data_IF_816945463035
#
_entry.id   IF_816945463035
#
_cell.length_a   1.000
_cell.length_b   1.000
_cell.length_c   1.000
_cell.angle_alpha   90.00
_cell.angle_beta   90.00
_cell.angle_gamma   90.00
#
_symmetry.space_group_name_H-M   'P 1'
#
loop_
_entity.id
_entity.type
_entity.pdbx_description
1 polymer ?
#
# COMPACT_ATOMS: atom_id res chain seq x y z
N UNK A 1 19.55 -5.81 27.03
CA UNK A 1 19.02 -4.08 26.00
C UNK A 1 17.67 -4.81 25.92
N UNK A 2 16.64 -4.47 26.18
CA UNK A 2 15.30 -4.49 25.64
C UNK A 2 15.10 -3.28 24.36
N UNK A 3 15.22 -3.97 23.37
CA UNK A 3 14.74 -3.49 22.01
C UNK A 3 13.85 -2.61 22.23
N UNK A 4 14.21 -1.32 21.75
CA UNK A 4 13.12 -0.34 21.23
C UNK A 4 11.83 -0.57 20.42
N UNK A 5 10.71 -1.12 20.83
CA UNK A 5 9.49 -1.82 19.86
C UNK A 5 9.40 -0.76 19.10
N UNK A 6 9.41 -0.35 17.53
CA UNK A 6 9.33 0.75 16.97
C UNK A 6 8.25 0.55 16.83
N UNK A 7 7.30 1.98 16.93
CA UNK A 7 5.88 2.65 17.04
C UNK A 7 5.64 2.99 15.86
N UNK A 8 4.33 1.47 16.29
CA UNK A 8 3.47 1.65 14.79
C UNK A 8 2.56 3.15 15.31
N UNK A 9 2.25 4.04 14.11
CA UNK A 9 1.81 4.77 13.73
C UNK A 9 0.67 4.93 13.12
N UNK A 10 0.60 3.90 12.22
CA UNK A 10 -0.53 3.58 11.86
C UNK A 10 -0.60 1.92 10.99
N UNK A 11 -2.16 1.63 10.60
CA UNK A 11 -2.08 0.51 9.94
C UNK A 11 -3.33 0.04 9.18
N UNK A 12 -3.37 -0.84 8.24
CA UNK A 12 -4.21 -0.62 7.42
C UNK A 12 -4.35 -2.24 6.79
N UNK A 13 -5.77 -3.47 6.80
CA UNK A 13 -5.34 -4.82 6.82
C UNK A 13 -6.80 -5.16 6.07
N UNK A 14 -6.07 -6.10 4.89
CA UNK A 14 -6.72 -6.74 4.17
C UNK A 14 -6.87 -8.02 3.73
N UNK A 15 -7.56 -8.67 3.23
CA UNK A 15 -7.80 -10.18 2.89
C UNK A 15 -6.42 -10.82 2.12
N UNK A 16 -5.86 -9.30 1.28
CA UNK A 16 -4.63 -9.86 0.80
C UNK A 16 -3.16 -9.89 1.45
N UNK A 17 -3.12 -8.82 2.21
CA UNK A 17 -2.20 -8.49 2.94
C UNK A 17 -2.52 -7.09 4.35
N UNK A 18 -1.36 -6.80 4.73
CA UNK A 18 -1.45 -5.53 5.10
C UNK A 18 -0.26 -4.68 5.22
N UNK A 19 -0.74 -2.85 5.46
CA UNK A 19 0.55 -2.14 5.75
C UNK A 19 0.41 -1.46 7.18
N UNK A 20 1.89 -1.79 7.50
CA UNK A 20 2.11 -1.07 9.12
C UNK A 20 2.91 0.42 8.30
N UNK A 21 2.62 1.34 8.89
CA UNK A 21 3.48 2.93 8.63
C UNK A 21 3.84 3.17 10.53
N UNK A 22 5.07 3.05 10.26
CA UNK A 22 6.29 3.62 11.27
C UNK A 22 6.77 4.90 10.61
N UNK A 23 7.68 5.06 11.88
CA UNK A 23 8.26 6.90 11.36
C UNK A 23 9.41 6.93 10.12
N UNK A 24 9.89 5.98 10.32
CA UNK A 24 10.85 5.97 8.90
C UNK A 24 10.59 5.08 7.54
N UNK A 25 9.75 4.28 7.71
CA UNK A 25 9.20 3.02 6.81
C UNK A 25 7.70 2.58 6.92
N UNK A 26 7.25 1.67 6.07
CA UNK A 26 5.96 0.94 5.87
C UNK A 26 6.52 -0.20 5.35
N UNK A 27 5.72 -1.26 6.35
CA UNK A 27 5.84 -2.78 6.03
C UNK A 27 4.79 -2.89 5.48
N UNK A 28 4.70 -4.09 4.24
CA UNK A 28 3.95 -4.66 3.49
C UNK A 28 4.40 -5.84 3.88
N UNK A 29 3.39 -6.42 4.67
CA UNK A 29 2.83 -7.88 5.12
C UNK A 29 2.08 -8.53 4.94
N UNK A 30 1.81 -10.23 3.76
CA UNK A 30 1.05 -11.38 3.83
C UNK A 30 1.55 -12.20 4.82
N UNK A 31 0.35 -12.14 5.61
CA UNK A 31 -0.06 -13.49 6.83
C UNK A 31 0.72 -12.66 8.09
N UNK A 32 2.03 -12.85 8.51
CA UNK A 32 3.02 -13.17 9.61
C UNK A 32 4.23 -12.50 9.12
N UNK A 33 4.52 -12.45 7.85
CA UNK A 33 5.77 -12.38 6.96
C UNK A 33 5.56 -10.82 6.45
N UNK A 34 7.17 -9.84 6.74
CA UNK A 34 7.04 -8.70 5.95
C UNK A 34 7.79 -9.51 4.48
N UNK A 35 7.23 -8.74 3.76
CA UNK A 35 7.27 -9.44 2.42
C UNK A 35 8.12 -7.84 1.35
N UNK A 36 7.74 -7.12 2.33
CA UNK A 36 8.38 -5.59 1.62
C UNK A 36 8.75 -4.73 2.97
N UNK A 37 9.86 -3.75 2.86
CA UNK A 37 9.98 -2.66 3.74
C UNK A 37 10.26 -1.97 2.71
N UNK A 38 9.56 -0.59 2.87
CA UNK A 38 9.39 0.95 1.89
C UNK A 38 10.15 1.83 2.89
N UNK A 39 11.16 2.25 2.34
CA UNK A 39 11.25 3.64 3.28
C UNK A 39 10.89 4.44 3.04
N UNK A 40 10.10 5.83 3.86
CA UNK A 40 9.49 6.65 3.91
C UNK A 40 9.70 8.02 2.20
N UNK A 41 11.63 7.76 2.85
CA UNK A 41 11.95 8.61 1.70
C UNK A 41 11.99 8.44 0.47
N UNK A 42 11.73 6.88 0.30
CA UNK A 42 11.88 6.37 -1.16
C UNK A 42 10.26 6.36 -2.11
N UNK A 43 9.26 6.38 -0.97
CA UNK A 43 8.28 6.74 -1.82
C UNK A 43 7.86 7.74 -2.51
N UNK A 44 7.85 8.02 -4.01
CA UNK A 44 7.32 8.46 -5.20
C UNK A 44 5.51 9.18 -4.76
N UNK A 45 4.73 7.86 -4.52
CA UNK A 45 3.20 8.32 -4.87
C UNK A 45 2.89 7.12 -3.56
N UNK A 46 1.79 7.51 -2.66
CA UNK A 46 0.33 6.57 -2.33
C UNK A 46 -0.66 7.50 -2.58
N UNK A 47 -1.86 6.25 -3.15
CA UNK A 47 -3.13 6.88 -3.43
C UNK A 47 -3.84 5.46 -2.94
N UNK A 48 -5.12 5.99 -2.98
CA UNK A 48 -6.49 5.45 -2.92
C UNK A 48 -6.96 4.88 -4.43
N UNK A 49 -6.91 4.53 -5.47
CA UNK A 49 -7.69 4.76 -6.92
C UNK A 49 -8.79 3.44 -6.76
N UNK A 50 -9.78 3.50 -8.16
CA UNK A 50 -10.43 2.41 -7.95
C UNK A 50 -9.22 1.13 -9.16
N UNK A 51 -10.10 -0.40 -9.49
CA UNK A 51 -9.24 -0.59 -10.49
C UNK A 51 -9.10 -0.57 -11.54
N UNK A 52 -9.95 0.03 -12.20
CA UNK A 52 -10.18 0.73 -13.28
C UNK A 52 -8.75 1.63 -14.14
N UNK A 53 -8.93 2.71 -12.60
CA UNK A 53 -7.40 3.49 -12.98
C UNK A 53 -6.46 3.08 -12.79
N UNK A 54 -6.15 1.84 -11.58
CA UNK A 54 -5.08 1.41 -11.59
C UNK A 54 -4.61 0.71 -13.17
N UNK A 55 -5.46 0.10 -13.33
CA UNK A 55 -4.94 -0.91 -14.68
C UNK A 55 -4.95 -0.34 -15.73
N UNK A 56 -5.35 1.18 -15.86
CA UNK A 56 -4.78 2.13 -16.86
C UNK A 56 -3.40 2.76 -16.76
N UNK A 57 -3.33 2.68 -15.45
CA UNK A 57 -2.10 3.11 -15.08
C UNK A 57 -0.65 2.27 -14.95
N UNK A 58 -0.97 0.93 -14.82
CA UNK A 58 -0.20 0.25 -15.02
C UNK A 58 0.08 -0.35 -16.57
N UNK A 59 -0.73 -0.19 -17.36
CA UNK A 59 -0.86 -0.32 -18.67
C UNK A 59 0.22 1.08 -18.91
N UNK A 60 -0.38 1.71 -18.96
CA UNK A 60 0.07 3.07 -19.54
C UNK A 60 1.61 2.73 -19.14
N UNK A 61 2.44 2.91 -17.88
CA UNK A 61 3.52 2.48 -17.49
C UNK A 61 4.53 1.82 -18.01
N UNK A 62 4.08 0.52 -17.89
CA UNK A 62 4.76 -0.56 -18.12
C UNK A 62 5.19 -1.16 -16.92
N UNK A 63 4.67 -0.27 -15.54
CA UNK A 63 5.35 -0.88 -14.33
C UNK A 63 5.35 -2.34 -14.10
N UNK A 64 6.71 -2.99 -13.86
CA UNK A 64 6.84 -4.32 -13.51
C UNK A 64 6.04 -3.83 -11.85
N UNK A 65 4.52 -4.66 -11.94
CA UNK A 65 4.15 -5.02 -10.64
C UNK A 65 4.40 -5.82 -9.68
N UNK A 66 5.52 -5.58 -8.78
CA UNK A 66 5.83 -6.19 -8.02
C UNK A 66 5.05 -6.94 -7.28
N UNK A 67 3.70 -7.57 -7.23
CA UNK A 67 3.08 -7.61 -6.14
C UNK A 67 1.94 -8.48 -6.80
N UNK A 68 1.03 -8.32 -5.89
CA UNK A 68 -0.50 -9.33 -5.90
C UNK A 68 -1.05 -8.73 -7.49
N UNK A 69 -1.13 -7.59 -7.97
CA UNK A 69 -1.89 -7.12 -8.93
C UNK A 69 -1.79 -7.75 -10.06
N UNK A 70 -0.61 -8.54 -10.37
CA UNK A 70 -0.79 -9.81 -11.06
C UNK A 70 -2.21 -11.09 -11.14
N UNK A 71 -2.61 -11.01 -10.23
CA UNK A 71 -3.37 -12.11 -9.76
C UNK A 71 -4.60 -11.77 -9.30
N UNK A 72 -4.67 -10.45 -8.84
CA UNK A 72 -6.03 -9.11 -8.38
C UNK A 72 -6.95 -8.98 -9.91
N UNK A 73 -6.27 -8.87 -10.85
CA UNK A 73 -6.69 -8.43 -12.11
C UNK A 73 -7.96 -9.60 -12.82
N UNK A 74 -7.46 -10.67 -12.50
CA UNK A 74 -8.38 -11.86 -12.47
C UNK A 74 -9.53 -12.07 -12.42
N UNK A 75 -10.03 -11.18 -11.43
CA UNK A 75 -11.49 -11.64 -10.84
C UNK A 75 -11.94 -10.13 -10.49
N UNK A 76 -12.66 -9.33 -11.46
CA UNK A 76 -13.40 -8.34 -11.29
C UNK A 76 -15.16 -8.32 -11.30
N UNK A 77 -15.30 -8.02 -10.23
CA UNK A 77 -16.42 -7.69 -9.67
C UNK A 77 -16.93 -6.18 -9.83
N UNK A 78 -16.33 -5.24 -10.37
CA UNK A 78 -16.50 -3.83 -10.22
C UNK A 78 -16.66 -3.28 -8.44
N UNK A 79 -16.30 -1.94 -8.32
CA UNK A 79 -16.46 -1.56 -7.10
C UNK A 79 -15.17 -1.59 -6.25
N UNK A 80 -14.27 -2.21 -6.47
CA UNK A 80 -12.86 -2.38 -5.65
C UNK A 80 -12.31 -1.15 -5.74
N UNK A 81 -11.96 -0.45 -4.62
CA UNK A 81 -10.97 0.43 -4.19
C UNK A 81 -9.30 -0.41 -3.97
N UNK A 82 -8.16 0.36 -4.70
CA UNK A 82 -7.05 0.08 -4.05
C UNK A 82 -6.71 0.87 -3.63
N UNK A 83 -5.21 0.73 -2.32
CA UNK A 83 -4.48 1.25 -1.94
C UNK A 83 -3.26 1.06 -2.87
N UNK A 84 -2.38 2.34 -3.27
CA UNK A 84 -1.24 1.71 -4.23
C UNK A 84 0.10 2.48 -3.30
N UNK A 85 1.06 1.95 -3.22
CA UNK A 85 2.71 2.84 -2.96
C UNK A 85 3.17 2.58 -4.47
N UNK A 86 3.66 3.30 -4.42
CA UNK A 86 5.28 3.83 -5.67
C UNK A 86 6.17 4.19 -4.57
N UNK A 87 7.08 3.30 -5.05
CA UNK A 87 8.42 3.71 -4.42
C UNK A 87 9.73 3.66 -5.53
N UNK A 88 11.04 3.90 -5.06
CA UNK A 88 12.03 4.31 -6.53
C UNK A 88 12.36 2.98 -6.84
N UNK A 89 11.83 1.50 -6.13
CA UNK A 89 12.61 0.01 -6.41
C UNK A 89 10.75 -0.74 -6.52
N UNK A 90 9.90 -0.07 -6.26
CA UNK A 90 8.83 -0.60 -5.60
C UNK A 90 7.41 -0.42 -6.45
N UNK A 91 6.31 -1.32 -6.26
CA UNK A 91 4.76 -1.14 -6.44
C UNK A 91 4.60 -2.05 -5.40
N UNK A 92 3.37 -1.57 -4.54
CA UNK A 92 2.83 -2.32 -3.51
C UNK A 92 1.39 -1.93 -4.12
N UNK A 93 0.40 -3.18 -3.76
CA UNK A 93 -0.99 -2.64 -4.20
C UNK A 93 -1.94 -3.31 -3.09
N UNK A 94 -2.74 -3.07 -1.74
CA UNK A 94 -3.71 -3.76 -1.70
C UNK A 94 -4.59 -3.66 -1.46
N UNK A 95 -5.74 -4.49 -2.06
CA UNK A 95 -6.96 -4.16 -2.50
C UNK A 95 -7.90 -3.64 -0.89
N UNK A 96 -8.74 -3.06 -1.09
CA UNK A 96 -9.58 -1.91 0.03
C UNK A 96 -11.00 -2.33 0.04
N UNK A 97 -11.41 -3.35 1.08
CA UNK A 97 -12.73 -3.36 1.31
C UNK A 97 -13.80 -2.17 1.07
N UNK A 98 -15.04 -1.81 0.24
CA UNK A 98 -15.50 -0.56 0.57
C UNK A 98 -15.63 0.13 1.77
N UNK A 99 -15.95 -0.85 3.05
CA UNK A 99 -15.88 0.42 4.07
C UNK A 99 -15.37 0.37 5.18
N UNK A 100 -13.83 -0.10 4.92
CA UNK A 100 -11.59 0.67 4.80
C UNK A 100 -12.04 1.83 3.95
N UNK A 101 -12.35 1.83 2.55
CA UNK A 101 -12.16 3.33 1.88
C UNK A 101 -12.06 4.65 2.98
N UNK A 102 -12.71 4.84 3.47
CA UNK A 102 -12.41 5.58 4.52
C UNK A 102 -10.73 5.62 5.53
N UNK A 103 -10.73 4.61 5.67
CA UNK A 103 -9.60 4.41 7.00
C UNK A 103 -8.43 4.30 5.34
N UNK A 104 -8.25 3.68 4.48
CA UNK A 104 -7.30 3.62 3.71
C UNK A 104 -6.95 5.47 2.85
N UNK A 105 -7.84 6.37 3.10
CA UNK A 105 -8.09 7.95 2.85
C UNK A 105 -7.11 8.25 4.47
N UNK A 106 -7.36 8.22 5.01
CA UNK A 106 -6.62 8.33 6.04
C UNK A 106 -5.19 7.97 6.17
N UNK A 107 -4.91 6.69 6.06
CA UNK A 107 -3.49 6.18 6.02
C UNK A 107 -2.68 6.75 5.49
N UNK A 108 -3.31 6.97 4.18
CA UNK A 108 -2.41 7.84 2.50
C UNK A 108 -2.38 9.33 3.83
N UNK A 109 -3.20 10.36 4.21
CA UNK A 109 -3.29 11.27 4.52
C UNK A 109 -1.59 11.61 5.63
N UNK A 110 -2.00 10.43 6.60
CA UNK A 110 -0.96 10.24 7.56
C UNK A 110 0.63 9.53 7.04
N UNK A 111 0.79 9.03 5.76
CA UNK A 111 2.04 8.98 5.30
C UNK A 111 2.56 10.21 4.47
N UNK A 112 1.45 10.66 3.97
CA UNK A 112 1.72 12.48 3.07
C UNK A 112 2.27 13.57 4.17
N UNK A 113 1.52 12.93 5.64
CA UNK A 113 1.75 13.96 6.42
C UNK A 113 3.40 13.65 6.98
N UNK A 114 3.59 12.61 7.20
CA UNK A 114 5.37 12.02 7.61
C UNK A 114 6.59 12.37 6.54
N UNK A 115 6.16 12.16 5.36
CA UNK A 115 6.93 12.34 3.79
C UNK A 115 6.97 13.53 3.99
N UNK A 116 6.38 14.94 4.19
CA UNK A 116 6.63 16.13 4.69
C UNK A 116 7.09 16.83 5.64
N UNK A 117 7.12 15.80 6.42
CA UNK A 117 7.76 16.68 7.60
C UNK A 117 9.08 16.17 8.23
#
# INVERSE_FOLDING_TARGET
>A
MAGRRDKILAFIVSVDGGLTLYQDRIEYRVRRKVERVIPLQSITSVRVESGSALEARVTATRLVALGVFAWAAKKKTGGEAYLTIEAEDAFVTLMVDRKKVAAAHRFVAQVETLRRG
#
